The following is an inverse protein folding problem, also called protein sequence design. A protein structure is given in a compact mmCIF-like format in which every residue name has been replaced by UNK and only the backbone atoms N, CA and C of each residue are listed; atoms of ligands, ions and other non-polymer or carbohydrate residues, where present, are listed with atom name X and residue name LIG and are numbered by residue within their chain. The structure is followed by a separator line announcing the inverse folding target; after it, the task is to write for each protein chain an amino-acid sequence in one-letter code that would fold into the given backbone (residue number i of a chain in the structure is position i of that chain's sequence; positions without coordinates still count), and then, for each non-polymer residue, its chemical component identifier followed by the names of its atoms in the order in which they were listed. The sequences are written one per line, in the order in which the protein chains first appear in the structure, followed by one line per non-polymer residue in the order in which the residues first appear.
data_IF_183893688560
#
_entry.id   IF_183893688560
#
_cell.length_a   1.000
_cell.length_b   1.000
_cell.length_c   1.000
_cell.angle_alpha   90.00
_cell.angle_beta   90.00
_cell.angle_gamma   90.00
#
_symmetry.space_group_name_H-M   'P 1'
#
loop_
_entity.id
_entity.type
_entity.pdbx_description
1 polymer ?
#
# COMPACT_ATOMS: atom_id res chain seq x y z
N UNK A 1 22.12 -0.84 3.46
CA UNK A 1 21.57 -1.44 2.05
C UNK A 1 22.25 -1.33 0.29
N UNK A 2 22.28 0.05 -0.07
CA UNK A 2 22.76 0.65 -1.40
C UNK A 2 24.27 0.24 -1.06
N UNK A 3 25.16 0.48 -0.05
CA UNK A 3 26.48 -0.25 -0.61
C UNK A 3 25.96 -1.91 -0.93
N UNK A 4 25.72 -2.75 -0.12
CA UNK A 4 26.11 -4.21 0.33
C UNK A 4 25.07 -4.59 -1.08
N UNK A 5 24.24 -3.60 -1.61
CA UNK A 5 24.07 -4.13 -3.14
C UNK A 5 25.54 -4.70 -4.26
N UNK A 6 25.84 -3.38 -3.63
CA UNK A 6 27.30 -3.67 -4.52
C UNK A 6 28.38 -4.41 -4.57
N UNK A 7 28.31 -5.10 -3.20
CA UNK A 7 29.38 -5.75 -2.73
C UNK A 7 29.44 -7.40 -3.64
N UNK A 8 30.47 -7.87 -3.34
CA UNK A 8 29.95 -9.42 -3.38
C UNK A 8 29.80 -10.11 -2.04
N UNK A 9 28.98 -11.01 -2.24
CA UNK A 9 29.13 -11.82 -1.12
C UNK A 9 30.18 -12.79 -0.38
N UNK A 10 31.40 -12.85 -1.26
CA UNK A 10 32.58 -13.07 -0.16
C UNK A 10 32.88 -11.75 0.44
N UNK A 11 33.10 -10.62 -0.11
CA UNK A 11 33.36 -9.29 0.97
C UNK A 11 32.30 -9.21 1.98
N UNK A 12 31.00 -9.52 1.97
CA UNK A 12 29.77 -9.26 2.70
C UNK A 12 30.20 -10.27 3.91
N UNK A 13 30.56 -11.50 3.89
CA UNK A 13 30.76 -12.88 4.60
C UNK A 13 31.93 -12.72 5.61
N UNK A 14 32.97 -12.42 4.68
CA UNK A 14 34.41 -12.61 4.82
C UNK A 14 34.72 -11.03 6.17
N UNK A 15 33.29 -9.78 5.99
CA UNK A 15 33.23 -8.38 7.14
C UNK A 15 33.29 -9.28 8.56
N UNK A 16 34.94 -9.31 9.36
CA UNK A 16 34.64 -9.93 10.50
C UNK A 16 35.51 -8.10 11.86
N UNK A 17 34.93 -8.00 12.29
CA UNK A 17 35.07 -7.23 13.39
C UNK A 17 36.52 -6.87 14.21
N UNK A 18 36.50 -8.36 14.47
CA UNK A 18 37.35 -9.00 15.50
C UNK A 18 38.82 -8.98 14.39
N UNK A 19 38.71 -9.28 12.91
CA UNK A 19 40.51 -9.02 12.27
C UNK A 19 40.63 -7.39 11.51
N UNK A 20 41.74 -7.40 11.78
CA UNK A 20 42.21 -6.47 11.40
C UNK A 20 42.39 -6.44 9.72
N UNK A 21 42.18 -5.18 9.12
CA UNK A 21 41.87 -5.70 7.64
C UNK A 21 40.48 -6.13 6.72
N UNK A 22 40.19 -7.11 7.65
CA UNK A 22 38.51 -7.69 7.30
C UNK A 22 37.19 -6.64 8.29
N UNK A 23 37.21 -5.70 8.59
CA UNK A 23 36.74 -4.21 9.07
C UNK A 23 35.25 -4.45 7.93
N UNK A 24 33.89 -4.04 8.45
CA UNK A 24 32.81 -3.93 7.50
C UNK A 24 33.44 -2.47 7.05
N UNK A 25 33.43 -2.57 5.46
CA UNK A 25 33.68 -1.05 4.78
C UNK A 25 31.99 -0.23 4.02
N UNK A 26 32.37 0.50 4.56
CA UNK A 26 30.57 1.24 3.77
C UNK A 26 30.89 1.62 2.25
N UNK A 27 31.86 1.74 1.43
CA UNK A 27 32.47 1.29 0.37
C UNK A 27 33.00 0.27 -0.35
N UNK A 28 32.21 -0.05 -1.39
CA UNK A 28 32.65 -1.53 -1.82
C UNK A 28 34.13 -1.98 -1.98
N UNK A 29 35.00 -2.65 -1.82
CA UNK A 29 36.15 -2.91 -1.84
C UNK A 29 36.23 -3.33 -3.58
N UNK A 30 35.54 -3.78 -4.07
CA UNK A 30 34.88 -4.70 -5.55
C UNK A 30 34.07 -4.33 -5.59
N UNK A 31 33.46 -3.47 -6.55
CA UNK A 31 32.48 -2.74 -7.30
C UNK A 31 32.04 -3.80 -8.50
N UNK A 32 30.19 -4.39 -7.62
CA UNK A 32 29.77 -5.83 -9.12
C UNK A 32 28.36 -4.74 -9.19
N UNK A 33 28.15 -5.75 -10.17
CA UNK A 33 26.78 -5.87 -10.90
C UNK A 33 26.13 -6.97 -10.79
N UNK A 34 26.91 -8.01 -10.33
CA UNK A 34 26.30 -9.55 -10.40
C UNK A 34 24.96 -9.37 -9.69
N UNK A 35 24.89 -9.04 -8.24
CA UNK A 35 23.91 -9.28 -7.74
C UNK A 35 22.62 -8.94 -8.64
N UNK A 36 22.55 -7.62 -9.36
CA UNK A 36 21.17 -6.75 -10.01
C UNK A 36 21.25 -8.00 -11.22
N UNK A 37 22.33 -8.56 -12.16
CA UNK A 37 22.38 -9.51 -12.86
C UNK A 37 21.32 -11.11 -12.30
N UNK A 38 21.66 -11.23 -11.29
CA UNK A 38 21.09 -12.86 -10.92
C UNK A 38 20.49 -12.83 -9.71
N UNK A 39 19.96 -11.25 -9.75
CA UNK A 39 18.65 -11.54 -8.96
C UNK A 39 17.49 -12.09 -9.24
N UNK A 40 17.12 -12.00 -10.13
CA UNK A 40 15.57 -12.81 -10.48
C UNK A 40 16.48 -14.41 -10.63
N UNK A 41 17.32 -15.26 -10.62
CA UNK A 41 17.76 -16.72 -11.06
C UNK A 41 17.42 -17.67 -9.94
N UNK A 42 17.53 -17.00 -8.25
CA UNK A 42 16.81 -17.91 -7.02
C UNK A 42 15.31 -17.48 -7.17
N UNK A 43 15.00 -16.04 -7.23
CA UNK A 43 13.35 -15.24 -6.56
C UNK A 43 12.93 -15.04 -7.82
N UNK A 44 11.83 -15.59 -8.67
CA UNK A 44 11.55 -14.39 -9.57
C UNK A 44 10.76 -13.14 -8.63
N UNK A 45 11.75 -12.57 -8.58
CA UNK A 45 11.44 -11.58 -7.99
C UNK A 45 10.46 -10.30 -8.84
N UNK A 46 10.86 -10.11 -10.55
CA UNK A 46 10.38 -9.44 -11.19
C UNK A 46 8.80 -9.41 -11.58
N UNK A 47 8.39 -10.91 -11.51
CA UNK A 47 6.99 -11.50 -11.36
C UNK A 47 6.54 -11.20 -10.39
N UNK A 48 7.16 -11.35 -8.97
CA UNK A 48 6.33 -10.76 -7.58
C UNK A 48 5.92 -9.28 -7.60
N UNK A 49 6.92 -8.32 -8.21
CA UNK A 49 7.27 -6.81 -8.19
C UNK A 49 5.82 -6.40 -8.98
N UNK A 50 5.35 -7.11 -10.59
CA UNK A 50 4.66 -6.72 -11.05
C UNK A 50 3.30 -7.18 -10.32
N UNK A 51 3.49 -8.61 -9.88
CA UNK A 51 1.93 -8.67 -8.89
C UNK A 51 1.92 -7.92 -7.86
N UNK A 52 2.74 -7.34 -7.41
CA UNK A 52 2.57 -6.34 -5.84
C UNK A 52 1.88 -5.00 -6.92
N UNK A 53 2.52 -4.98 -8.07
CA UNK A 53 2.22 -3.40 -8.46
C UNK A 53 0.74 -3.57 -8.89
N UNK A 54 -0.02 -4.97 -9.72
CA UNK A 54 -1.25 -5.24 -9.98
C UNK A 54 -2.11 -4.90 -8.54
N UNK A 55 -1.84 -5.88 -7.45
CA UNK A 55 -2.34 -6.04 -6.03
C UNK A 55 -2.50 -4.54 -5.42
N UNK A 56 -1.18 -3.75 -5.17
CA UNK A 56 -1.29 -2.67 -4.36
C UNK A 56 -1.85 -1.37 -5.62
N UNK A 57 -1.92 -1.29 -7.21
CA UNK A 57 -2.32 0.03 -7.81
C UNK A 57 -4.20 -0.63 -7.48
N UNK A 58 -4.32 -1.83 -7.70
CA UNK A 58 -5.51 -2.15 -7.62
C UNK A 58 -6.11 -2.08 -6.16
N UNK A 59 -5.84 -2.01 -4.99
CA UNK A 59 -6.51 -1.71 -3.59
C UNK A 59 -6.48 -0.40 -3.77
N UNK A 60 -4.87 0.80 -4.39
CA UNK A 60 -5.33 2.27 -4.09
C UNK A 60 -6.74 2.36 -4.64
N UNK A 61 -6.80 1.92 -6.22
CA UNK A 61 -8.30 2.24 -6.72
C UNK A 61 -9.46 2.42 -5.93
N UNK A 62 -9.14 0.62 -5.62
CA UNK A 62 -10.83 0.60 -5.05
C UNK A 62 -10.60 0.71 -3.88
N UNK A 63 -9.82 1.21 -2.92
CA UNK A 63 -9.92 1.72 -1.59
C UNK A 63 -10.30 3.07 -1.81
N UNK A 64 -10.17 4.01 -2.25
CA UNK A 64 -10.19 5.47 -2.90
C UNK A 64 -11.22 5.66 -3.41
N UNK A 65 -11.74 4.75 -4.25
CA UNK A 65 -13.37 5.27 -4.80
C UNK A 65 -14.23 5.14 -3.69
N UNK A 66 -14.27 3.63 -3.26
CA UNK A 66 -14.61 3.36 -2.37
C UNK A 66 -14.64 4.19 -0.69
N UNK A 67 -13.88 4.58 -0.16
CA UNK A 67 -13.79 5.78 0.60
C UNK A 67 -13.85 7.33 0.27
N UNK A 68 -13.95 7.66 -1.32
CA UNK A 68 -14.67 8.88 -1.93
C UNK A 68 -15.96 9.14 -1.44
N UNK A 69 -16.80 8.17 -1.93
CA UNK A 69 -18.22 7.53 -1.61
C UNK A 69 -18.71 7.64 -0.05
N UNK A 70 -17.93 6.75 0.69
CA UNK A 70 -18.52 6.86 2.08
C UNK A 70 -18.28 7.84 2.78
N UNK A 71 -16.83 8.81 2.33
CA UNK A 71 -16.76 10.20 3.37
C UNK A 71 -17.50 11.26 2.64
N UNK A 72 -18.09 11.00 1.62
CA UNK A 72 -18.51 12.18 0.58
C UNK A 72 -20.12 12.11 1.89
N UNK A 73 -20.87 10.97 1.55
CA UNK A 73 -21.90 10.38 2.61
C UNK A 73 -21.69 10.98 3.65
N UNK A 74 -20.80 10.68 4.58
CA UNK A 74 -20.48 11.03 5.88
C UNK A 74 -20.09 12.66 5.92
N UNK A 75 -19.96 13.35 5.31
CA UNK A 75 -19.22 14.89 5.11
C UNK A 75 -20.67 15.41 5.10
N UNK A 76 -21.08 15.38 3.72
CA UNK A 76 -22.11 16.37 3.47
C UNK A 76 -23.77 15.58 3.99
N UNK A 77 -24.02 14.34 4.77
CA UNK A 77 -25.28 14.16 5.18
C UNK A 77 -25.35 13.98 6.74
N UNK A 78 -26.96 14.72 6.84
CA UNK A 78 -26.74 14.19 8.36
C UNK A 78 -28.12 13.31 8.81
N UNK A 79 -27.23 11.95 9.31
CA UNK A 79 -27.91 10.64 9.64
C UNK A 79 -28.15 10.07 10.59
N UNK A 80 -29.55 9.60 11.71
CA UNK A 80 -29.20 9.25 12.76
C UNK A 80 -27.79 7.75 12.88
N UNK A 81 -26.83 7.97 13.86
CA UNK A 81 -25.97 6.68 13.92
C UNK A 81 -24.90 7.19 12.84
N UNK A 82 -24.52 8.64 12.55
CA UNK A 82 -23.27 8.59 11.66
C UNK A 82 -21.95 8.61 12.71
N UNK A 83 -22.02 8.74 14.10
CA UNK A 83 -20.99 8.84 15.03
C UNK A 83 -20.60 7.37 14.93
N UNK A 84 -21.99 6.87 15.59
CA UNK A 84 -21.73 5.33 15.87
C UNK A 84 -21.35 4.58 15.07
N UNK A 85 -21.31 4.70 13.36
CA UNK A 85 -20.95 4.29 11.94
C UNK A 85 -19.25 4.39 11.94
N UNK A 86 -18.88 5.87 12.28
CA UNK A 86 -17.21 6.61 12.20
C UNK A 86 -16.52 5.31 14.01
N UNK A 87 -17.44 5.38 14.74
CA UNK A 87 -16.91 4.99 15.98
C UNK A 87 -16.82 3.57 15.62
N UNK A 88 -17.58 2.87 14.94
CA UNK A 88 -17.29 1.36 14.66
C UNK A 88 -16.60 1.07 13.42
N UNK A 89 -16.36 2.03 12.46
CA UNK A 89 -15.19 2.00 11.44
C UNK A 89 -13.41 2.14 11.86
N UNK A 90 -13.59 2.58 13.07
CA UNK A 90 -12.17 3.04 13.12
C UNK A 90 -11.98 2.11 14.96
N UNK A 91 -12.98 1.15 15.14
CA UNK A 91 -12.35 0.17 16.03
C UNK A 91 -11.98 -1.05 15.65
N UNK A 92 -12.22 -1.04 14.24
CA UNK A 92 -11.95 -2.14 13.24
C UNK A 92 -10.56 -2.20 13.21
N UNK A 93 -9.62 -1.24 13.71
CA UNK A 93 -8.37 -0.37 13.28
C UNK A 93 -7.55 -0.85 14.67
N UNK A 94 -8.33 -1.52 15.94
CA UNK A 94 -7.48 -1.43 17.37
C UNK A 94 -7.19 -2.88 16.64
N UNK A 95 -7.93 -3.74 16.06
CA UNK A 95 -7.76 -4.97 16.30
C UNK A 95 -6.30 -5.41 15.11
N UNK A 96 -5.47 -6.03 15.79
CA UNK A 96 -4.41 -6.46 15.04
C UNK A 96 -5.16 -7.81 13.76
N UNK A 97 -4.08 -7.40 12.64
CA UNK A 97 -4.15 -7.81 10.97
C UNK A 97 -4.52 -8.96 11.49
N UNK A 98 -3.51 -9.93 12.46
CA UNK A 98 -3.28 -10.94 12.35
C UNK A 98 -4.02 -11.99 12.73
N UNK A 99 -5.17 -11.38 13.45
CA UNK A 99 -6.45 -12.27 14.12
C UNK A 99 -7.45 -12.31 13.00
N UNK A 100 -7.09 -11.74 11.72
CA UNK A 100 -7.80 -11.86 10.90
C UNK A 100 -7.38 -12.97 9.45
N UNK A 101 -6.00 -13.33 10.04
CA UNK A 101 -5.39 -14.12 8.29
C UNK A 101 -6.15 -15.39 8.52
N UNK A 102 -6.59 -15.75 9.74
CA UNK A 102 -7.47 -17.42 9.75
C UNK A 102 -8.49 -17.17 9.02
N UNK A 103 -9.25 -16.38 9.51
CA UNK A 103 -10.88 -16.01 9.63
C UNK A 103 -10.91 -15.76 7.45
N UNK A 104 -9.96 -15.30 7.49
CA UNK A 104 -10.08 -14.98 5.70
C UNK A 104 -9.79 -16.23 4.81
N UNK A 105 -9.00 -16.97 5.31
CA UNK A 105 -8.34 -17.90 4.53
C UNK A 105 -9.60 -18.93 4.80
N UNK A 106 -10.64 -18.85 5.67
CA UNK A 106 -11.48 -19.89 6.02
C UNK A 106 -12.72 -19.39 4.80
N UNK A 107 -12.88 -18.26 5.07
CA UNK A 107 -14.09 -17.51 4.16
C UNK A 107 -13.58 -17.82 2.80
N UNK A 108 -12.79 -17.46 2.27
CA UNK A 108 -12.34 -17.93 0.82
C UNK A 108 -12.33 -19.20 0.70
N UNK A 109 -11.51 -20.45 1.42
CA UNK A 109 -11.84 -21.45 1.29
C UNK A 109 -13.58 -21.71 1.20
N UNK A 110 -14.35 -21.06 2.03
CA UNK A 110 -16.02 -21.42 2.03
C UNK A 110 -16.31 -20.99 0.54
N UNK A 111 -16.30 -19.56 0.54
CA UNK A 111 -16.76 -19.22 -1.19
C UNK A 111 -16.33 -20.15 -2.18
N UNK A 112 -15.00 -20.73 -1.72
CA UNK A 112 -14.63 -21.51 -3.00
C UNK A 112 -15.37 -23.08 -3.30
N UNK A 113 -15.57 -23.68 -1.94
CA UNK A 113 -16.53 -24.59 -1.77
C UNK A 113 -17.92 -24.28 -2.22
N UNK A 114 -18.35 -23.65 -1.98
CA UNK A 114 -19.93 -23.25 -2.09
C UNK A 114 -20.63 -22.29 -3.21
N UNK A 115 -19.85 -21.64 -3.78
CA UNK A 115 -19.97 -21.28 -5.15
C UNK A 115 -18.85 -21.35 -6.36
N UNK A 116 -18.07 -22.12 -6.46
CA UNK A 116 -16.80 -22.24 -7.23
C UNK A 116 -15.74 -21.26 -7.32
N UNK A 117 -16.03 -19.97 -6.48
CA UNK A 117 -15.65 -18.63 -6.92
C UNK A 117 -13.72 -18.85 -6.31
N UNK A 118 -13.24 -19.07 -6.39
CA UNK A 118 -11.79 -19.01 -6.10
C UNK A 118 -10.79 -17.74 -5.97
N UNK A 119 -11.01 -16.98 -4.82
CA UNK A 119 -10.38 -15.99 -4.33
C UNK A 119 -8.81 -16.08 -4.15
N UNK A 120 -8.74 -17.26 -3.25
CA UNK A 120 -7.17 -17.39 -3.11
C UNK A 120 -6.32 -17.76 -4.27
N UNK A 121 -5.07 -17.17 -4.21
CA UNK A 121 -3.97 -17.10 -5.24
C UNK A 121 -4.71 -16.25 -6.55
N UNK A 122 -5.29 -15.14 -5.97
CA UNK A 122 -5.96 -14.36 -7.36
C UNK A 122 -5.91 -13.25 -6.71
N UNK A 123 -5.52 -12.00 -7.95
CA UNK A 123 -5.50 -10.72 -7.65
C UNK A 123 -6.86 -9.59 -7.18
N UNK A 124 -8.34 -10.43 -7.85
CA UNK A 124 -9.44 -9.99 -7.27
C UNK A 124 -9.50 -10.54 -5.91
N UNK A 125 -8.89 -11.24 -5.01
CA UNK A 125 -9.38 -12.04 -3.52
C UNK A 125 -8.18 -10.98 -2.85
N UNK A 126 -6.45 -10.75 -3.38
CA UNK A 126 -5.83 -10.03 -2.48
C UNK A 126 -6.24 -8.54 -2.46
N UNK A 127 -6.39 -7.97 -3.73
CA UNK A 127 -7.04 -6.60 -3.48
C UNK A 127 -8.53 -6.57 -2.75
N UNK A 128 -9.32 -7.76 -2.84
CA UNK A 128 -10.13 -6.83 -1.56
C UNK A 128 -10.11 -7.49 -0.45
N UNK A 129 -8.96 -8.03 -0.09
CA UNK A 129 -8.31 -8.44 0.69
C UNK A 129 -7.39 -6.69 2.04
N UNK A 130 -7.37 -6.39 0.74
CA UNK A 130 -6.21 -5.31 1.28
C UNK A 130 -7.14 -3.76 1.39
N UNK A 131 -8.21 -3.64 0.00
CA UNK A 131 -8.93 -3.07 0.16
C UNK A 131 -10.12 -2.92 1.51
N UNK A 132 -10.41 -4.29 2.21
CA UNK A 132 -10.89 -3.85 3.10
C UNK A 132 -10.08 -3.38 4.30
N UNK A 133 -8.86 -3.64 4.61
CA UNK A 133 -7.84 -3.08 5.90
C UNK A 133 -7.66 -1.28 5.80
N UNK A 134 -7.58 -1.15 4.32
CA UNK A 134 -7.33 0.62 3.91
C UNK A 134 -8.62 1.51 3.83
N UNK A 135 -9.87 0.92 3.88
CA UNK A 135 -10.98 1.59 3.83
C UNK A 135 -11.15 2.21 5.48
N UNK A 136 -10.88 1.42 5.68
CA UNK A 136 -11.46 2.50 7.70
C UNK A 136 -10.78 3.81 7.80
N UNK A 137 -9.34 3.37 7.46
CA UNK A 137 -8.66 4.99 7.53
C UNK A 137 -8.82 5.72 6.09
N UNK A 138 -8.86 5.23 5.15
CA UNK A 138 -9.22 6.07 3.62
C UNK A 138 -10.60 7.02 3.80
N UNK A 139 -11.32 6.29 4.91
CA UNK A 139 -12.97 6.65 4.90
C UNK A 139 -12.62 7.79 5.92
N UNK A 140 -12.08 8.12 7.06
CA UNK A 140 -11.64 9.05 7.90
C UNK A 140 -10.73 10.06 7.53
N UNK A 141 -9.81 9.39 6.56
CA UNK A 141 -8.47 10.45 6.17
C UNK A 141 -9.21 11.48 5.35
N UNK A 142 -9.50 10.76 4.57
CA UNK A 142 -10.95 11.19 3.10
C UNK A 142 -11.80 12.15 3.77
N UNK A 143 -12.75 11.75 4.67
CA UNK A 143 -13.68 12.81 5.21
C UNK A 143 -13.06 14.43 5.84
N UNK A 144 -11.69 14.00 6.36
CA UNK A 144 -11.28 15.36 6.87
C UNK A 144 -11.15 16.11 5.73
N UNK A 145 -10.91 15.88 4.73
CA UNK A 145 -10.39 17.20 3.27
C UNK A 145 -11.83 17.37 2.79
N UNK A 146 -12.88 16.45 3.00
CA UNK A 146 -14.12 16.70 2.46
C UNK A 146 -14.67 17.79 3.31
N UNK A 147 -14.76 17.59 4.90
CA UNK A 147 -14.84 18.09 5.69
C UNK A 147 -14.45 19.62 5.50
N UNK A 148 -13.07 19.89 5.76
CA UNK A 148 -12.87 21.42 5.09
C UNK A 148 -13.00 21.96 3.47
N UNK A 149 -13.84 21.54 2.83
CA UNK A 149 -14.00 21.96 1.66
C UNK A 149 -16.15 23.26 1.76
N UNK A 150 -16.12 23.98 1.81
CA UNK A 150 -17.71 24.51 1.96
C UNK A 150 -18.57 24.13 1.40
N UNK A 151 -19.71 23.76 2.13
CA UNK A 151 -21.12 23.17 2.14
C UNK A 151 -21.91 24.03 1.06
N UNK A 152 -21.50 25.81 1.17
CA UNK A 152 -22.03 26.83 -0.08
C UNK A 152 -21.73 26.04 -1.24
N UNK A 153 -20.90 25.35 -1.39
CA UNK A 153 -20.20 25.25 -2.65
C UNK A 153 -21.53 24.29 -3.55
N UNK A 154 -21.89 23.33 -2.44
CA UNK A 154 -23.13 22.36 -2.84
C UNK A 154 -23.98 22.92 -3.33
N UNK A 155 -24.47 24.12 -2.22
CA UNK A 155 -25.53 24.74 -2.38
C UNK A 155 -25.57 26.01 -3.11
N UNK A 156 -24.79 26.56 -3.94
CA UNK A 156 -24.27 26.94 -4.99
C UNK A 156 -24.67 26.57 -6.46
N UNK A 157 -24.06 25.00 -6.42
CA UNK A 157 -24.34 24.39 -7.34
C UNK A 157 -25.99 23.77 -7.83
N UNK A 158 -26.54 23.33 -6.58
CA UNK A 158 -27.88 23.21 -6.35
C UNK A 158 -28.82 24.37 -7.21
N UNK A 159 -28.65 25.68 -6.67
CA UNK A 159 -28.75 26.76 -7.09
C UNK A 159 -28.82 26.89 -9.32
N UNK A 160 -27.51 26.27 -9.01
CA UNK A 160 -27.55 26.74 -10.89
C UNK A 160 -27.99 25.32 -11.65
N UNK A 161 -28.68 24.62 -10.76
CA UNK A 161 -29.70 23.40 -11.18
C UNK A 161 -29.12 22.32 -11.01
N UNK A 162 -27.91 21.83 -10.54
CA UNK A 162 -26.96 21.02 -10.65
C UNK A 162 -27.51 19.48 -10.28
N UNK A 163 -27.38 18.53 -10.47
CA UNK A 163 -27.64 17.26 -9.41
C UNK A 163 -26.68 16.61 -8.47
N UNK A 164 -27.39 16.37 -7.65
CA UNK A 164 -26.23 16.10 -6.63
C UNK A 164 -24.79 15.27 -7.08
N UNK A 165 -25.36 14.23 -7.81
CA UNK A 165 -23.98 13.34 -8.80
C UNK A 165 -23.38 14.17 -9.46
N UNK A 166 -24.29 15.83 -10.24
CA UNK A 166 -23.28 16.39 -11.25
C UNK A 166 -22.36 17.41 -10.01
N UNK A 167 -23.09 17.54 -9.07
CA UNK A 167 -22.14 18.35 -8.00
C UNK A 167 -21.24 17.67 -7.29
N UNK A 168 -20.92 16.60 -6.87
CA UNK A 168 -20.29 15.47 -6.49
C UNK A 168 -18.89 15.71 -7.70
N UNK A 169 -19.41 15.10 -8.75
CA UNK A 169 -17.95 14.85 -9.68
C UNK A 169 -17.53 15.97 -10.33
N UNK A 170 -18.47 17.38 -10.82
CA UNK A 170 -18.01 18.39 -11.29
C UNK A 170 -17.54 19.50 -10.40
N UNK A 171 -17.92 19.79 -8.89
CA UNK A 171 -17.38 20.46 -8.13
C UNK A 171 -16.92 19.93 -6.89
N UNK A 172 -16.58 18.99 -6.32
CA UNK A 172 -16.32 18.43 -5.32
C UNK A 172 -15.28 17.58 -5.53
N UNK A 173 -15.33 16.63 -6.47
CA UNK A 173 -14.58 15.49 -6.82
C UNK A 173 -12.76 16.30 -7.57
N UNK A 174 -13.23 17.58 -8.13
CA UNK A 174 -12.12 18.43 -8.31
C UNK A 174 -10.96 19.01 -6.89
N UNK A 175 -11.65 19.68 -6.29
CA UNK A 175 -11.89 19.84 -4.86
C UNK A 175 -11.01 18.99 -3.53
N UNK A 176 -11.31 17.63 -4.45
CA UNK A 176 -10.71 16.72 -3.09
C UNK A 176 -9.53 15.96 -3.37
N UNK A 177 -9.24 16.52 -4.83
CA UNK A 177 -7.93 15.98 -5.39
C UNK A 177 -6.87 15.77 -4.41
N UNK A 178 -6.32 16.79 -3.77
CA UNK A 178 -5.30 16.55 -2.75
C UNK A 178 -5.56 15.57 -1.54
N UNK A 179 -6.81 15.15 -1.19
CA UNK A 179 -7.26 14.16 -0.49
C UNK A 179 -6.98 12.93 -0.92
N UNK A 180 -7.69 12.25 -2.29
CA UNK A 180 -7.62 11.57 -2.90
C UNK A 180 -6.50 11.18 -3.52
N UNK A 181 -5.64 11.51 -3.66
CA UNK A 181 -4.00 11.53 -4.01
C UNK A 181 -3.22 11.18 -2.48
N UNK A 182 -3.80 11.70 -1.55
CA UNK A 182 -3.13 11.24 0.15
C UNK A 182 -3.65 10.06 0.43
N UNK A 183 -4.67 9.53 -0.09
CA UNK A 183 -5.90 8.18 0.30
C UNK A 183 -5.14 6.99 -0.41
N UNK A 184 -5.03 7.47 -1.84
CA UNK A 184 -4.31 6.60 -2.96
C UNK A 184 -2.79 6.18 -2.27
N UNK A 185 -2.13 6.86 -1.88
CA UNK A 185 -1.25 6.77 -1.75
C UNK A 185 -0.93 5.81 -0.30
N UNK A 186 -1.48 6.29 0.52
CA UNK A 186 -1.67 5.12 1.86
C UNK A 186 -2.29 3.95 1.37
N UNK A 187 -3.20 3.77 0.66
CA UNK A 187 -3.58 2.56 0.08
C UNK A 187 -2.47 1.70 -0.61
N UNK A 188 -2.02 2.44 -1.65
CA UNK A 188 -0.78 1.57 -2.41
C UNK A 188 0.28 1.35 -1.43
N UNK A 189 0.64 2.48 -0.21
CA UNK A 189 2.05 1.59 0.30
C UNK A 189 1.51 0.61 1.43
N UNK A 190 0.09 0.71 1.89
CA UNK A 190 0.24 -0.26 2.75
C UNK A 190 -0.53 -1.66 2.46
N UNK A 191 -0.63 -1.83 1.47
CA UNK A 191 -0.68 -3.03 0.06
C UNK A 191 0.80 -3.68 0.14
N UNK A 192 1.66 -2.55 -0.63
CA UNK A 192 3.23 -2.85 -1.22
C UNK A 192 3.96 -3.74 0.13
N UNK A 193 3.72 -3.21 1.14
CA UNK A 193 4.49 -3.50 2.23
C UNK A 193 3.68 -4.96 2.80
N UNK A 194 2.49 -5.45 2.76
CA UNK A 194 2.11 -5.95 3.65
C UNK A 194 2.13 -7.70 3.23
N UNK A 195 2.59 -8.20 4.36
CA UNK A 195 3.30 -9.69 4.25
C UNK A 195 2.32 -10.87 4.98
N UNK A 196 1.39 -10.63 6.21
CA UNK A 196 1.10 -10.98 6.58
C UNK A 196 -0.12 -12.41 5.73
N UNK A 197 -1.12 -11.58 5.00
CA UNK A 197 -2.38 -11.94 4.84
C UNK A 197 -1.58 -12.36 3.24
N UNK A 198 -1.01 -11.89 2.45
CA UNK A 198 0.26 -12.12 1.32
C UNK A 198 0.56 -13.72 1.42
N UNK A 199 1.53 -14.22 2.84
CA UNK A 199 1.90 -14.88 3.48
C UNK A 199 1.01 -16.36 3.15
N UNK A 200 -0.19 -15.96 3.96
CA UNK A 200 -1.45 -16.77 3.76
C UNK A 200 -2.21 -17.29 1.93
N UNK A 201 -2.92 -16.16 1.63
CA UNK A 201 -3.50 -16.00 0.73
C UNK A 201 -2.95 -16.19 -0.47
N UNK A 202 -1.34 -15.59 -0.73
CA UNK A 202 -0.71 -16.28 -2.12
C UNK A 202 -0.50 -17.17 -2.08
N UNK A 203 -0.05 -17.85 -3.61
CA UNK A 203 0.62 -18.83 -4.09
C UNK A 203 1.88 -18.35 -5.40
N UNK A 204 1.62 -19.13 -6.24
CA UNK A 204 2.40 -19.04 -7.34
C UNK A 204 2.04 -18.06 -8.05
N UNK A 205 0.74 -17.44 -8.19
CA UNK A 205 0.13 -16.62 -9.25
C UNK A 205 0.20 -15.46 -8.69
N UNK A 206 0.29 -15.08 -7.78
CA UNK A 206 0.01 -13.70 -7.10
C UNK A 206 1.10 -13.15 -5.81
N UNK A 207 1.73 -13.89 -5.56
CA UNK A 207 3.08 -13.63 -4.59
C UNK A 207 3.84 -12.36 -5.01
N UNK A 208 3.90 -12.11 -3.64
CA UNK A 208 3.80 -10.65 -3.42
C UNK A 208 5.77 -10.20 -3.57
N UNK A 209 6.01 -9.10 -3.56
CA UNK A 209 7.42 -8.26 -3.29
C UNK A 209 7.91 -9.08 -2.45
N UNK A 210 7.01 -8.40 -0.76
CA UNK A 210 7.39 -8.51 0.29
C UNK A 210 7.63 -10.18 0.94
N UNK A 211 6.84 -10.97 0.35
CA UNK A 211 7.19 -12.70 0.23
C UNK A 211 8.84 -12.92 -0.33
N UNK A 212 8.84 -12.49 -1.90
CA UNK A 212 9.61 -12.61 -2.07
C UNK A 212 11.19 -12.19 -1.77
N UNK A 213 11.06 -11.13 -1.31
CA UNK A 213 12.47 -10.34 -0.34
C UNK A 213 12.92 -11.47 1.20
N UNK A 214 11.98 -12.28 1.30
CA UNK A 214 11.95 -13.37 2.44
C UNK A 214 13.06 -14.33 2.19
N UNK A 215 12.38 -14.80 0.17
CA UNK A 215 12.92 -16.21 0.06
C UNK A 215 14.44 -16.08 -0.12
N UNK A 216 14.99 -14.67 -0.41
CA UNK A 216 16.56 -15.00 -0.32
C UNK A 216 16.82 -15.50 0.86
N UNK A 217 16.59 -15.37 1.77
CA UNK A 217 16.90 -15.84 3.26
C UNK A 217 16.40 -17.50 3.57
N UNK A 218 16.85 -18.55 3.21
CA UNK A 218 16.84 -19.74 3.39
C UNK A 218 17.40 -20.31 4.64
N UNK A 219 16.70 -21.63 5.40
CA UNK A 219 17.29 -22.13 6.76
C UNK A 219 18.90 -22.38 6.41
N UNK A 220 19.01 -22.51 4.90
CA UNK A 220 20.72 -23.26 4.84
C UNK A 220 21.22 -21.87 4.13
N UNK A 221 20.98 -21.23 3.49
CA UNK A 221 21.65 -19.90 2.95
C UNK A 221 21.26 -18.53 2.94
N UNK A 222 21.61 -17.36 2.87
CA UNK A 222 21.60 -16.34 3.05
C UNK A 222 22.28 -15.81 2.30
N UNK A 223 21.25 -14.93 1.04
CA UNK A 223 22.04 -14.71 0.33
C UNK A 223 21.85 -13.04 0.13
N UNK A 224 22.03 -12.23 0.74
CA UNK A 224 22.12 -10.82 1.58
C UNK A 224 22.41 -9.25 0.37
N UNK A 225 23.32 -10.06 -0.14
CA UNK A 225 23.68 -9.24 -1.39
C UNK A 225 22.84 -8.96 -2.54
N UNK A 226 22.18 -10.01 -2.88
CA UNK A 226 21.26 -10.60 -3.80
C UNK A 226 19.87 -9.56 -3.25
N UNK A 227 19.76 -9.96 -1.94
CA UNK A 227 18.35 -9.27 -1.37
C UNK A 227 18.44 -7.82 -1.00
N UNK A 228 19.56 -7.41 -0.94
CA UNK A 228 19.93 -5.82 -0.70
C UNK A 228 19.65 -5.40 -2.02
N UNK A 229 20.13 -5.80 -2.86
CA UNK A 229 19.62 -5.61 -4.82
C UNK A 229 18.48 -5.33 -4.90
N UNK A 230 17.37 -6.20 -4.89
CA UNK A 230 16.18 -6.73 -4.72
C UNK A 230 15.44 -5.87 -3.99
N UNK A 231 15.67 -5.29 -2.47
CA UNK A 231 15.06 -4.04 -1.99
C UNK A 231 15.50 -3.18 -2.49
N UNK A 232 16.55 -2.71 -3.21
CA UNK A 232 16.19 -1.43 -4.38
C UNK A 232 15.56 -1.14 -5.49
N UNK A 233 15.29 -2.48 -6.48
CA UNK A 233 14.33 -2.25 -6.92
C UNK A 233 12.78 -2.32 -6.30
N UNK A 234 12.74 -2.96 -5.46
CA UNK A 234 11.57 -3.31 -4.60
C UNK A 234 10.86 -1.63 -4.07
N UNK A 235 12.16 -0.61 -3.86
CA UNK A 235 11.63 0.51 -3.30
C UNK A 235 11.64 1.48 -4.61
N UNK A 236 11.47 1.41 -5.73
CA UNK A 236 11.59 2.36 -6.86
C UNK A 236 10.20 2.35 -7.04
N UNK A 237 8.95 1.99 -6.33
CA UNK A 237 7.77 2.35 -6.99
C UNK A 237 7.10 3.18 -5.92
N UNK A 238 7.63 3.18 -4.75
CA UNK A 238 7.03 3.65 -3.71
C UNK A 238 8.37 5.52 -3.62
N UNK A 239 9.25 5.29 -3.98
CA UNK A 239 10.23 6.31 -4.31
C UNK A 239 9.15 7.26 -5.44
N UNK A 240 9.25 7.05 -6.54
CA UNK A 240 8.86 7.57 -7.49
C UNK A 240 6.79 8.17 -7.19
N UNK A 241 6.12 6.92 -6.36
CA UNK A 241 5.15 8.00 -5.79
C UNK A 241 4.87 8.84 -5.12
N UNK A 242 6.01 8.98 -4.20
CA UNK A 242 6.21 10.04 -3.33
C UNK A 242 6.54 11.00 -3.81
N UNK A 243 7.40 11.04 -4.66
CA UNK A 243 8.00 12.19 -5.65
C UNK A 243 7.09 12.69 -6.84
N UNK A 244 6.50 12.33 -6.96
CA UNK A 244 5.23 12.72 -8.03
C UNK A 244 4.06 13.38 -7.58
N UNK A 245 4.28 12.88 -6.05
CA UNK A 245 2.60 12.91 -5.26
C UNK A 245 3.10 14.11 -4.17
N UNK A 246 4.41 14.65 -3.78
CA UNK A 246 4.68 15.55 -2.72
C UNK A 246 4.31 16.60 -2.93
N UNK A 247 4.08 17.20 -4.02
CA UNK A 247 3.24 18.80 -4.36
C UNK A 247 2.39 18.81 -3.62
N UNK A 248 1.10 17.59 -3.80
CA UNK A 248 -0.23 17.50 -3.39
C UNK A 248 -0.42 17.34 -1.78
N UNK A 249 0.56 16.48 -0.94
CA UNK A 249 0.80 16.54 0.58
C UNK A 249 0.95 18.19 1.16
N UNK A 250 1.95 18.34 0.70
CA UNK A 250 2.11 19.56 1.47
C UNK A 250 1.07 20.83 0.97
N UNK A 251 0.54 21.07 -0.29
CA UNK A 251 -0.50 22.17 -0.29
C UNK A 251 -1.90 21.52 0.48
N UNK A 252 -2.14 20.16 0.94
CA UNK A 252 -3.04 19.74 1.82
C UNK A 252 -3.03 20.82 3.50
N UNK A 253 -1.59 19.89 3.66
CA UNK A 253 -0.70 20.80 5.59
C UNK A 253 -1.19 22.21 5.14
N UNK A 254 -0.99 23.15 4.12
CA UNK A 254 -0.73 24.59 4.17
C UNK A 254 -2.16 24.86 4.35
N UNK A 255 -3.36 24.30 3.72
CA UNK A 255 -4.68 24.21 3.97
C UNK A 255 -5.13 24.34 4.91
N UNK A 256 -4.68 23.94 5.84
CA UNK A 256 -4.98 23.27 7.40
C UNK A 256 -4.21 24.27 8.24
N UNK A 257 -3.10 24.74 8.50
CA UNK A 257 -2.36 25.37 9.11
C UNK A 257 -2.38 26.96 8.95
N UNK A 258 -3.50 27.57 7.99
CA UNK A 258 -4.02 28.91 7.70
C UNK A 258 -5.41 29.49 8.60
N UNK A 259 -5.98 28.08 9.60
CA UNK A 259 -7.56 28.51 10.30
C UNK A 259 -6.77 28.39 11.64
N UNK A 260 -5.79 28.97 12.19
CA UNK A 260 -5.14 29.80 13.74
C UNK A 260 -4.59 30.76 13.60
#
# INVERSE_FOLDING_TARGET
MVSGSFKSSVELQAADVTRPGMEPSWIPRQFTLDNYRNVNRTVPIMDYFVHSLIISGGTMVCATLLAFFAAYALSRFRFPGRNVYIAAVLSTQMLPGILFVIPYFILFTWINHRFGIQLRDTYPGMILTYTSFALPFSIVMLRSFLDAIPTELDEQAAIDGASRVRTLFSVIFPLARPGLVSVGIYSFIMGWNEILFASVLTGRRTKTVAIGLLEYITAHEARWTMMMAASIIVSIPVVVLFTLMQRYIVSGLVAGATKG
#
